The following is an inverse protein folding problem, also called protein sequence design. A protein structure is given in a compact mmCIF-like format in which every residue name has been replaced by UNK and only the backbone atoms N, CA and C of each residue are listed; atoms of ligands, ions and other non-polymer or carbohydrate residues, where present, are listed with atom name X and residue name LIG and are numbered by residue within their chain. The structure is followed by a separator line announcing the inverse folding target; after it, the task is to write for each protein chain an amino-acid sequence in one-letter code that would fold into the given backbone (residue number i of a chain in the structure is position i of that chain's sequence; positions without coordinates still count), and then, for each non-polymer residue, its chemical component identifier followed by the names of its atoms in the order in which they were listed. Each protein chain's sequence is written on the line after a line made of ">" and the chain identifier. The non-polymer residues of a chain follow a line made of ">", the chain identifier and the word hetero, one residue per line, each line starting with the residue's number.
data_IF_239709854331
#
_entry.id   IF_239709854331
#
_cell.length_a   1.000
_cell.length_b   1.000
_cell.length_c   1.000
_cell.angle_alpha   90.00
_cell.angle_beta   90.00
_cell.angle_gamma   90.00
#
_symmetry.space_group_name_H-M   'P 1'
#
loop_
_entity.id
_entity.type
_entity.pdbx_description
1 polymer ?
#
# COMPACT_ATOMS: atom_id res chain seq x y z
N UNK A 1 6.14 -7.56 -20.63
CA UNK A 1 5.82 -6.98 -19.14
C UNK A 1 5.37 -5.34 -19.17
N UNK A 2 4.06 -5.23 -18.33
CA UNK A 2 3.84 -4.09 -18.50
C UNK A 2 4.21 -3.89 -16.84
N UNK A 3 4.58 -2.59 -16.45
CA UNK A 3 4.87 -2.34 -15.20
C UNK A 3 4.43 -1.00 -14.91
N UNK A 4 3.66 -0.43 -13.65
CA UNK A 4 3.34 0.42 -13.01
C UNK A 4 3.59 0.95 -11.50
N UNK A 5 4.65 1.97 -11.31
CA UNK A 5 4.51 2.37 -10.19
C UNK A 5 3.94 4.03 -9.51
N UNK A 6 3.71 4.18 -8.85
CA UNK A 6 3.46 5.80 -8.37
C UNK A 6 3.70 5.64 -6.97
N UNK A 7 3.40 7.54 -6.10
CA UNK A 7 3.39 7.30 -4.73
C UNK A 7 2.92 8.72 -4.46
N UNK A 8 2.17 9.07 -2.95
CA UNK A 8 1.49 9.68 -2.87
C UNK A 8 2.09 10.43 -1.41
N UNK A 9 1.86 11.46 -1.13
CA UNK A 9 2.46 12.39 -0.14
C UNK A 9 1.94 13.04 0.33
N UNK A 10 1.02 13.44 1.92
CA UNK A 10 0.23 14.74 2.14
C UNK A 10 0.77 14.31 3.49
N UNK A 11 0.28 15.69 4.44
CA UNK A 11 0.15 15.89 5.76
C UNK A 11 -0.63 14.40 6.25
N UNK A 12 -1.27 13.88 5.77
CA UNK A 12 -2.27 12.95 5.80
C UNK A 12 -2.11 11.36 6.20
N UNK A 13 -1.12 11.36 4.92
CA UNK A 13 -0.90 9.74 4.27
C UNK A 13 0.24 10.13 3.53
N UNK A 14 1.10 8.87 3.53
CA UNK A 14 2.62 8.70 2.65
C UNK A 14 1.72 7.44 2.33
N UNK A 15 2.15 6.61 1.05
CA UNK A 15 2.08 5.85 0.43
C UNK A 15 2.98 5.94 -0.84
N UNK A 16 3.41 4.29 -1.01
CA UNK A 16 3.66 3.92 -2.48
C UNK A 16 3.18 2.72 -3.02
N UNK A 17 3.27 2.55 -3.89
CA UNK A 17 2.74 1.48 -4.80
C UNK A 17 3.99 0.89 -6.03
N UNK A 18 3.57 0.02 -6.79
CA UNK A 18 3.91 -0.74 -7.74
C UNK A 18 2.97 -2.24 -8.22
N UNK A 19 3.19 -2.04 -9.46
CA UNK A 19 2.48 -3.29 -10.02
C UNK A 19 3.07 -3.86 -11.10
N UNK A 20 3.05 -4.94 -11.59
CA UNK A 20 3.57 -5.88 -12.95
C UNK A 20 2.52 -6.88 -13.38
N UNK A 21 2.39 -7.21 -14.49
CA UNK A 21 2.07 -7.70 -15.85
C UNK A 21 3.06 -8.27 -16.36
N UNK A 22 2.75 -9.67 -16.45
CA UNK A 22 3.67 -10.54 -17.30
C UNK A 22 2.41 -11.46 -18.45
N UNK A 23 3.69 -11.47 -19.79
CA UNK A 23 2.33 -11.89 -21.00
C UNK A 23 1.80 -13.39 -20.59
N UNK A 24 1.98 -14.31 -19.61
CA UNK A 24 1.53 -15.94 -18.86
C UNK A 24 0.63 -15.58 -17.99
N UNK A 25 0.02 -14.04 -18.32
CA UNK A 25 -0.43 -13.57 -16.89
C UNK A 25 -0.25 -12.91 -15.58
N UNK A 26 0.71 -13.55 -14.98
CA UNK A 26 1.10 -13.42 -13.76
C UNK A 26 0.83 -11.69 -13.18
N UNK A 27 0.37 -11.34 -12.37
CA UNK A 27 0.40 -10.01 -12.10
C UNK A 27 0.84 -10.33 -10.45
N UNK A 28 1.79 -8.99 -10.13
CA UNK A 28 2.47 -9.08 -8.68
C UNK A 28 1.82 -7.21 -8.26
N UNK A 29 1.13 -7.06 -7.09
CA UNK A 29 1.06 -5.69 -6.38
C UNK A 29 1.71 -5.67 -5.26
N UNK A 30 2.08 -4.65 -4.83
CA UNK A 30 3.11 -4.05 -3.60
C UNK A 30 2.58 -3.21 -3.35
N UNK A 31 1.56 -2.31 -2.41
CA UNK A 31 1.48 -1.45 -1.79
C UNK A 31 1.94 -1.33 -0.54
N UNK A 32 1.99 0.26 0.06
CA UNK A 32 2.07 0.40 1.49
C UNK A 32 1.30 2.00 1.58
N UNK A 33 0.96 2.07 2.92
CA UNK A 33 0.49 3.40 3.15
C UNK A 33 0.95 3.74 4.82
N UNK A 34 1.74 5.08 5.09
CA UNK A 34 1.80 5.35 6.39
C UNK A 34 0.60 6.34 6.79
N UNK A 35 -0.64 6.26 7.93
CA UNK A 35 -0.74 7.18 8.22
C UNK A 35 0.29 8.66 8.91
N UNK A 36 -0.09 9.60 8.19
CA UNK A 36 0.87 10.90 8.98
C UNK A 36 0.52 11.64 10.10
N UNK A 37 0.82 12.91 10.51
CA UNK A 37 0.28 13.37 11.93
C UNK A 37 -1.21 14.18 11.42
N UNK A 38 -1.83 14.27 10.42
CA UNK A 38 -3.18 14.81 10.18
C UNK A 38 -3.78 13.73 9.60
N UNK A 39 -3.26 12.53 9.84
CA UNK A 39 -4.40 11.03 9.74
C UNK A 39 -5.62 11.50 10.31
N UNK A 40 -6.69 11.36 9.61
CA UNK A 40 -7.61 11.32 10.63
C UNK A 40 -8.01 10.57 11.98
N UNK A 41 -8.78 11.05 13.03
CA UNK A 41 -8.67 10.14 14.14
C UNK A 41 -9.99 9.15 14.21
N UNK A 42 -10.81 9.26 12.91
CA UNK A 42 -12.03 8.35 12.86
C UNK A 42 -11.23 6.79 12.00
N UNK A 43 -10.51 7.60 11.10
CA UNK A 43 -9.75 6.26 10.31
C UNK A 43 -9.15 5.86 11.52
N UNK A 44 -7.98 6.59 12.09
CA UNK A 44 -6.93 5.17 12.92
C UNK A 44 -7.64 4.31 13.35
N UNK A 45 -8.90 4.33 14.13
CA UNK A 45 -9.47 3.29 15.03
C UNK A 45 -10.00 2.08 13.67
N UNK A 46 -9.91 2.53 12.80
CA UNK A 46 -10.07 1.46 11.54
C UNK A 46 -8.84 0.42 11.36
N UNK A 47 -7.95 1.50 11.39
CA UNK A 47 -6.49 0.84 11.21
C UNK A 47 -6.36 -1.01 11.60
N UNK A 48 -6.87 -0.88 13.16
CA UNK A 48 -6.80 -2.09 13.86
C UNK A 48 -7.14 -3.52 13.32
N UNK A 49 -7.99 -3.39 11.91
CA UNK A 49 -8.46 -4.58 11.26
C UNK A 49 -7.44 -5.02 10.34
N UNK A 50 -6.15 -3.91 9.61
CA UNK A 50 -5.22 -4.34 9.17
C UNK A 50 -3.68 -5.03 9.97
N UNK A 51 -4.17 -5.08 11.17
CA UNK A 51 -2.72 -5.07 11.80
C UNK A 51 -2.11 -4.44 12.23
N UNK A 52 -0.91 -4.62 12.57
CA UNK A 52 0.14 -3.68 13.02
C UNK A 52 1.49 -3.31 12.07
N UNK A 53 1.41 -1.74 11.91
CA UNK A 53 2.83 -1.34 11.15
C UNK A 53 3.94 -1.74 11.45
N UNK A 54 4.38 -2.07 10.05
CA UNK A 54 6.39 -2.31 10.37
C UNK A 54 7.08 -1.05 10.98
N UNK A 55 8.12 -1.29 11.43
CA UNK A 55 9.06 -0.73 12.00
C UNK A 55 9.46 1.08 11.28
N UNK A 56 8.60 1.39 10.50
CA UNK A 56 8.52 2.05 9.53
C UNK A 56 6.99 2.79 10.07
N UNK A 57 6.34 2.34 10.47
CA UNK A 57 4.64 3.01 10.57
C UNK A 57 3.70 2.11 9.65
N UNK A 58 4.55 2.11 8.41
CA UNK A 58 3.49 1.76 7.10
C UNK A 58 2.71 0.10 7.21
N UNK A 59 1.68 0.27 6.56
CA UNK A 59 0.56 -1.20 6.68
C UNK A 59 1.18 -1.39 5.03
N UNK A 60 1.13 -2.59 4.83
CA UNK A 60 1.75 -2.96 3.25
C UNK A 60 0.87 -3.84 2.70
N UNK A 61 0.50 -3.38 1.63
CA UNK A 61 -0.75 -5.08 0.60
C UNK A 61 0.04 -5.42 -0.36
N UNK A 62 -0.01 -6.82 -0.21
CA UNK A 62 1.16 -7.49 -0.99
C UNK A 62 -0.02 -8.84 -1.82
N UNK A 63 -0.37 -8.41 -3.39
CA UNK A 63 -0.98 -9.57 -4.01
C UNK A 63 -0.34 -10.33 -5.38
N UNK A 64 -0.18 -11.36 -5.34
CA UNK A 64 0.22 -11.84 -6.20
C UNK A 64 -1.04 -12.90 -7.01
N UNK A 65 -0.99 -13.02 -8.10
CA UNK A 65 -1.71 -14.33 -8.54
C UNK A 65 -1.44 -14.23 -10.20
N UNK A 66 -2.71 -14.99 -10.84
CA UNK A 66 -2.76 -14.91 -12.41
C UNK A 66 -4.11 -15.13 -12.39
N UNK A 67 -4.90 -14.41 -14.08
CA UNK A 67 -5.67 -14.30 -14.12
C UNK A 67 -6.21 -14.86 -15.77
#
# INVERSE_FOLDING_TARGET
>A
MLSAKGSQSSNQVSSEFSASVTPNRQYQSEAWFKPEDEFPNGMRQQLSWLGNPDGQGRYSFNYQGRF
#
